data_IF_337753074376
#
_entry.id   IF_337753074376
#
_cell.length_a   1.000
_cell.length_b   1.000
_cell.length_c   1.000
_cell.angle_alpha   90.00
_cell.angle_beta   90.00
_cell.angle_gamma   90.00
#
_symmetry.space_group_name_H-M   'P 1'
#
loop_
_entity.id
_entity.type
_entity.pdbx_description
1 polymer ?
#
# COMPACT_ATOMS: atom_id res chain seq x y z
N UNK A 1 1.72 -11.68 -34.88
CA UNK A 1 1.25 -11.96 -33.65
C UNK A 1 1.50 -12.36 -32.62
N UNK A 2 2.12 -13.49 -32.52
CA UNK A 2 2.54 -13.96 -31.04
C UNK A 2 3.86 -13.32 -30.72
N UNK A 3 4.63 -12.56 -31.55
CA UNK A 3 6.16 -12.12 -31.15
C UNK A 3 5.58 -10.51 -30.69
N UNK A 4 4.72 -10.35 -31.27
CA UNK A 4 4.09 -8.68 -30.44
C UNK A 4 3.62 -9.30 -29.50
N UNK A 5 2.63 -9.67 -28.90
CA UNK A 5 1.97 -10.70 -27.26
C UNK A 5 2.82 -10.81 -26.26
N UNK A 6 4.17 -11.49 -26.59
CA UNK A 6 5.56 -11.53 -26.06
C UNK A 6 6.31 -10.71 -25.52
N UNK A 7 6.45 -9.59 -26.74
CA UNK A 7 7.18 -8.33 -26.76
C UNK A 7 6.28 -7.14 -25.77
N UNK A 8 4.76 -7.45 -25.44
CA UNK A 8 4.32 -6.32 -25.15
C UNK A 8 4.59 -7.10 -23.15
N UNK A 9 4.16 -8.15 -22.97
CA UNK A 9 4.07 -9.10 -21.92
C UNK A 9 5.81 -8.59 -21.53
N UNK A 10 6.84 -8.64 -21.68
CA UNK A 10 8.01 -8.21 -21.18
C UNK A 10 8.14 -6.83 -20.94
N UNK A 11 7.51 -5.94 -21.91
CA UNK A 11 7.31 -4.94 -21.58
C UNK A 11 6.49 -4.18 -20.01
N UNK A 12 5.72 -5.01 -19.96
CA UNK A 12 4.86 -4.84 -18.63
C UNK A 12 5.73 -5.41 -17.66
N UNK A 13 6.22 -6.50 -17.68
CA UNK A 13 7.28 -6.93 -16.64
C UNK A 13 8.03 -5.76 -16.32
N UNK A 14 8.84 -5.65 -16.90
CA UNK A 14 10.55 -4.60 -16.97
C UNK A 14 9.72 -3.51 -16.83
N UNK A 15 8.58 -2.80 -16.85
CA UNK A 15 7.81 -1.84 -16.29
C UNK A 15 7.62 -1.76 -14.85
N UNK A 16 6.94 -2.96 -14.22
CA UNK A 16 6.48 -2.87 -13.46
C UNK A 16 7.48 -3.20 -12.37
N UNK A 17 8.92 -3.85 -12.73
CA UNK A 17 9.96 -3.95 -11.91
C UNK A 17 10.53 -2.64 -11.78
N UNK A 18 10.84 -1.92 -12.61
CA UNK A 18 11.22 -0.53 -12.57
C UNK A 18 10.29 0.76 -11.77
N UNK A 19 9.35 0.47 -12.16
CA UNK A 19 8.41 1.45 -11.02
C UNK A 19 8.59 1.08 -10.16
N UNK A 20 8.34 -0.36 -9.58
CA UNK A 20 8.02 -0.55 -7.74
C UNK A 20 9.38 -0.84 -7.54
N UNK A 21 10.76 -0.66 -8.02
CA UNK A 21 11.85 -0.35 -7.91
C UNK A 21 12.57 1.14 -7.30
N UNK A 22 12.06 2.05 -7.93
CA UNK A 22 12.21 3.19 -7.89
C UNK A 22 11.01 3.67 -6.69
N UNK A 23 10.07 3.19 -6.29
CA UNK A 23 8.98 2.92 -4.91
C UNK A 23 10.01 2.29 -3.80
N UNK A 24 10.23 1.45 -3.80
CA UNK A 24 11.05 0.21 -2.85
C UNK A 24 12.59 1.20 -2.47
N UNK A 25 12.84 1.86 -4.25
CA UNK A 25 14.52 2.74 -3.36
C UNK A 25 14.29 4.37 -2.52
N UNK A 26 13.23 4.38 -2.03
CA UNK A 26 12.65 5.55 -1.73
C UNK A 26 12.09 5.71 -0.47
N UNK A 27 10.86 5.11 -0.69
CA UNK A 27 9.84 5.21 0.31
C UNK A 27 9.98 4.49 1.70
N UNK A 28 10.78 3.57 1.74
CA UNK A 28 11.27 2.78 3.39
C UNK A 28 12.28 3.63 3.78
N UNK A 29 13.38 4.39 3.02
CA UNK A 29 14.28 4.73 3.64
C UNK A 29 13.78 6.27 3.95
N UNK A 30 13.23 7.12 3.62
CA UNK A 30 12.95 8.58 3.04
C UNK A 30 12.74 8.83 4.68
N UNK A 31 12.18 8.11 5.62
CA UNK A 31 11.90 8.85 6.96
C UNK A 31 13.66 8.68 7.38
N UNK A 32 14.14 7.73 7.57
CA UNK A 32 15.61 7.64 8.24
C UNK A 32 16.58 8.72 7.67
N UNK A 33 16.16 9.06 6.25
CA UNK A 33 17.00 10.35 5.68
C UNK A 33 16.88 11.82 6.24
N UNK A 34 15.18 11.82 6.02
CA UNK A 34 14.79 13.05 6.67
C UNK A 34 15.43 13.18 8.14
N UNK A 35 15.10 12.45 9.17
CA UNK A 35 15.95 13.07 10.15
C UNK A 35 17.53 12.70 10.14
N UNK A 36 17.93 12.01 9.55
CA UNK A 36 19.17 12.02 10.09
C UNK A 36 20.20 12.81 9.24
N UNK A 37 20.28 13.16 7.70
CA UNK A 37 20.16 14.23 6.88
C UNK A 37 19.78 15.21 7.24
N UNK A 38 18.59 15.43 6.58
CA UNK A 38 17.82 16.65 6.90
C UNK A 38 17.34 17.35 8.07
N UNK A 39 17.63 17.01 9.48
CA UNK A 39 17.80 16.94 11.16
C UNK A 39 16.20 16.80 11.35
N UNK A 40 15.28 16.57 10.69
CA UNK A 40 13.87 17.05 10.54
C UNK A 40 13.41 16.18 12.15
N UNK A 41 12.41 16.93 12.64
CA UNK A 41 11.61 16.21 13.44
C UNK A 41 10.89 15.00 13.72
N UNK A 42 9.90 14.43 14.27
CA UNK A 42 9.30 13.69 14.18
C UNK A 42 7.98 13.78 13.67
N UNK A 43 7.35 14.93 14.24
CA UNK A 43 6.25 15.57 13.84
C UNK A 43 6.02 16.53 12.15
N UNK A 44 7.49 17.09 11.85
CA UNK A 44 7.90 17.13 10.07
C UNK A 44 8.12 16.07 9.79
N UNK A 45 8.63 15.03 9.47
CA UNK A 45 8.61 13.55 8.95
C UNK A 45 7.01 13.10 8.78
N UNK A 46 6.40 12.94 9.86
CA UNK A 46 5.04 12.43 10.11
C UNK A 46 4.18 13.31 9.04
N UNK A 47 4.34 14.26 9.53
CA UNK A 47 3.87 15.87 7.72
C UNK A 47 4.34 15.27 6.65
N UNK A 48 5.58 15.20 6.35
CA UNK A 48 5.63 15.34 4.98
C UNK A 48 5.65 13.29 4.33
N UNK A 49 5.30 12.56 5.28
CA UNK A 49 4.99 11.46 4.39
C UNK A 49 3.55 10.74 4.79
N UNK A 50 2.60 11.61 5.57
CA UNK A 50 1.57 11.53 5.82
C UNK A 50 0.37 12.41 4.31
N UNK A 51 1.19 13.22 3.62
CA UNK A 51 0.82 14.09 2.80
C UNK A 51 0.67 12.81 1.47
N UNK A 52 1.33 11.91 0.60
CA UNK A 52 0.93 11.21 0.27
C UNK A 52 -0.32 10.10 -0.10
N UNK A 53 -0.32 9.74 0.95
CA UNK A 53 -2.23 8.89 1.25
C UNK A 53 -3.10 10.11 1.12
N UNK A 54 -2.87 10.81 1.18
CA UNK A 54 -3.70 12.25 1.74
C UNK A 54 -4.18 12.31 -0.35
N UNK A 55 -2.62 12.68 -0.64
CA UNK A 55 -2.89 13.74 -2.10
C UNK A 55 -3.72 12.11 -2.71
N UNK A 56 -3.36 10.86 -2.48
CA UNK A 56 -3.52 10.07 -3.32
C UNK A 56 -5.37 9.37 -3.02
N UNK A 57 -6.02 9.89 -2.30
CA UNK A 57 -7.86 10.20 -2.22
C UNK A 57 -8.17 11.05 -3.31
N UNK A 58 -7.31 12.16 -3.67
CA UNK A 58 -8.06 13.31 -4.59
C UNK A 58 -7.50 12.83 -5.99
N UNK A 59 -6.19 12.97 -6.17
CA UNK A 59 -5.51 12.80 -7.30
C UNK A 59 -5.71 11.40 -8.44
N UNK A 60 -5.59 10.03 -7.57
CA UNK A 60 -6.00 8.67 -8.24
C UNK A 60 -7.19 9.07 -8.93
N UNK A 61 -8.44 9.47 -8.59
CA UNK A 61 -9.65 9.51 -9.19
C UNK A 61 -9.24 10.86 -10.63
N UNK A 62 -8.85 11.85 -10.09
CA UNK A 62 -8.11 12.62 -11.10
C UNK A 62 -7.89 11.85 -12.37
N UNK A 63 -6.38 11.32 -12.13
CA UNK A 63 -5.22 10.83 -13.08
C UNK A 63 -6.11 9.71 -14.20
N UNK A 64 -7.07 9.32 -13.33
CA UNK A 64 -8.56 8.35 -14.40
C UNK A 64 -9.16 8.66 -15.20
N UNK A 65 -9.82 9.85 -14.71
CA UNK A 65 -10.34 10.88 -15.90
C UNK A 65 -9.77 11.24 -16.59
N UNK A 66 -8.80 11.61 -16.33
CA UNK A 66 -7.27 12.34 -17.17
C UNK A 66 -7.47 11.32 -18.73
N UNK A 67 -7.29 10.26 -17.82
CA UNK A 67 -6.63 8.67 -18.81
C UNK A 67 -8.15 8.50 -19.98
N UNK A 68 -9.23 8.70 -19.13
CA UNK A 68 -10.40 8.65 -20.00
C UNK A 68 -10.38 9.16 -20.81
N UNK A 69 -10.19 11.11 -21.07
CA UNK A 69 -10.65 12.07 -21.84
C UNK A 69 -9.11 12.03 -22.78
N UNK A 70 -8.43 11.60 -22.01
CA UNK A 70 -7.33 11.83 -23.11
C UNK A 70 -7.38 10.57 -24.39
N UNK A 71 -7.44 9.21 -23.94
CA UNK A 71 -7.58 8.01 -24.71
C UNK A 71 -5.97 7.61 -24.90
N UNK A 72 -5.24 8.51 -24.07
CA UNK A 72 -3.91 8.18 -24.40
C UNK A 72 -2.89 7.37 -22.92
N UNK A 73 -3.61 6.83 -21.51
CA UNK A 73 -3.06 6.14 -20.84
C UNK A 73 -1.24 6.10 -20.89
N UNK A 74 -1.24 5.54 -21.53
CA UNK A 74 0.60 4.99 -21.58
C UNK A 74 1.48 6.27 -21.70
N UNK A 75 0.82 7.45 -22.39
CA UNK A 75 1.41 8.94 -22.44
C UNK A 75 1.06 9.72 -21.14
N UNK A 76 0.16 9.29 -20.61
CA UNK A 76 0.09 9.72 -19.14
C UNK A 76 1.00 9.40 -18.18
N UNK A 77 1.16 7.73 -18.34
CA UNK A 77 1.75 7.08 -17.56
C UNK A 77 3.35 7.76 -17.51
N UNK A 78 3.91 7.45 -18.73
CA UNK A 78 5.43 8.31 -19.26
C UNK A 78 5.42 9.11 -18.39
N UNK A 79 4.53 10.03 -18.67
CA UNK A 79 5.01 11.67 -18.37
C UNK A 79 4.50 11.99 -16.51
N UNK A 80 3.84 11.31 -15.83
CA UNK A 80 3.47 10.92 -14.17
C UNK A 80 5.23 10.37 -13.77
N UNK A 81 5.37 9.37 -14.54
CA UNK A 81 6.34 8.62 -13.63
C UNK A 81 7.56 9.62 -13.80
N UNK A 82 7.99 10.50 -14.82
CA UNK A 82 9.10 10.98 -15.05
C UNK A 82 9.01 12.43 -14.65
N UNK A 83 7.81 13.12 -14.19
CA UNK A 83 7.59 14.30 -13.39
C UNK A 83 7.69 14.01 -11.58
N UNK A 84 7.47 12.42 -11.03
CA UNK A 84 7.44 11.75 -10.10
C UNK A 84 8.72 11.66 -9.90
N UNK A 85 9.54 11.12 -11.14
CA UNK A 85 11.33 11.14 -10.80
C UNK A 85 11.87 12.59 -10.74
N UNK A 86 11.44 13.20 -11.14
CA UNK A 86 12.09 15.11 -11.32
C UNK A 86 11.52 15.34 -9.62
N UNK A 87 10.73 15.09 -9.37
CA UNK A 87 10.16 16.07 -7.97
C UNK A 87 10.75 14.89 -6.80
N UNK A 88 11.15 13.81 -7.15
CA UNK A 88 11.61 12.71 -6.17
C UNK A 88 13.37 13.28 -5.52
N UNK A 89 13.89 13.72 -6.94
CA UNK A 89 15.13 13.81 -6.87
C UNK A 89 15.59 15.48 -6.60
N UNK A 90 14.58 16.25 -6.76
CA UNK A 90 14.03 17.58 -6.07
C UNK A 90 14.40 17.54 -4.59
N UNK A 91 13.91 16.76 -3.19
CA UNK A 91 14.43 16.64 -2.00
C UNK A 91 15.98 16.87 -1.87
N UNK A 92 16.93 16.53 -2.79
CA UNK A 92 18.75 16.89 -2.73
C UNK A 92 18.61 18.47 -2.96
N UNK A 93 17.50 19.51 -3.13
CA UNK A 93 17.65 20.66 -3.77
C UNK A 93 17.24 21.54 -2.63
N UNK A 94 16.53 21.56 -1.36
CA UNK A 94 15.70 21.86 -0.44
C UNK A 94 16.08 21.36 1.11
N UNK A 95 16.58 22.42 1.85
CA UNK A 95 16.70 21.82 3.18
C UNK A 95 15.87 22.96 3.76
N UNK A 96 14.69 23.90 3.64
CA UNK A 96 13.94 24.06 4.29
C UNK A 96 12.55 23.55 4.40
N UNK A 97 11.99 23.02 5.52
CA UNK A 97 10.73 22.06 5.43
C UNK A 97 9.51 22.26 4.70
N UNK A 98 8.81 23.73 4.64
CA UNK A 98 7.77 24.52 3.75
C UNK A 98 8.45 24.42 2.17
N UNK A 99 9.71 23.84 2.05
CA UNK A 99 10.08 23.21 0.23
C UNK A 99 10.03 21.69 0.26
N UNK A 100 10.15 21.27 1.39
CA UNK A 100 10.39 19.51 1.52
C UNK A 100 9.08 19.11 1.30
N UNK A 101 7.85 20.17 2.50
CA UNK A 101 6.82 19.84 2.24
C UNK A 101 6.02 19.67 0.69
N UNK A 102 6.77 21.07 -0.14
CA UNK A 102 6.08 21.33 -1.70
C UNK A 102 6.46 20.12 -2.41
N UNK A 103 7.40 19.72 -2.01
CA UNK A 103 8.09 18.99 -2.97
C UNK A 103 6.98 17.66 -2.77
N UNK A 104 7.00 17.29 -1.46
CA UNK A 104 6.59 15.84 -1.47
C UNK A 104 5.07 15.84 -1.68
N UNK A 105 4.30 17.05 -2.23
CA UNK A 105 2.60 17.01 -2.80
C UNK A 105 2.99 17.02 -3.79
N UNK A 106 3.59 17.90 -4.82
CA UNK A 106 4.19 17.98 -6.08
C UNK A 106 4.48 16.21 -6.46
N UNK A 107 5.32 15.35 -5.78
CA UNK A 107 5.87 13.69 -5.83
C UNK A 107 4.79 13.28 -5.66
N UNK A 108 3.75 13.05 -4.76
CA UNK A 108 2.30 12.85 -4.24
C UNK A 108 1.06 12.88 -5.53
N UNK A 109 1.16 13.74 -6.16
CA UNK A 109 0.16 14.21 -7.08
C UNK A 109 0.78 13.08 -8.23
N UNK A 110 1.82 13.10 -9.03
CA UNK A 110 2.25 12.56 -10.12
C UNK A 110 2.38 10.78 -9.60
N UNK A 111 3.04 10.74 -8.96
CA UNK A 111 3.09 9.41 -8.02
C UNK A 111 2.01 8.59 -7.59
N UNK A 112 0.70 9.29 -7.83
CA UNK A 112 -0.48 8.49 -7.41
C UNK A 112 -1.26 8.18 -8.93
N UNK A 113 -0.08 8.60 -9.67
CA UNK A 113 -1.13 7.75 -11.18
C UNK A 113 -0.45 6.23 -11.80
N UNK A 114 0.91 6.28 -11.12
CA UNK A 114 1.58 5.26 -11.34
C UNK A 114 1.10 3.82 -11.29
N UNK A 115 0.63 3.69 -10.51
CA UNK A 115 0.23 2.27 -9.87
C UNK A 115 -1.58 2.10 -10.58
N UNK A 116 -2.58 2.74 -10.24
CA UNK A 116 -3.53 2.54 -10.86
C UNK A 116 -3.69 2.45 -12.58
N UNK A 117 -2.70 3.28 -13.41
CA UNK A 117 -2.96 3.33 -14.55
C UNK A 117 -2.38 2.40 -15.20
N UNK A 118 -1.10 2.18 -14.70
CA UNK A 118 -0.46 1.02 -14.84
C UNK A 118 -1.11 -0.50 -14.96
N UNK A 119 -1.89 -0.46 -13.38
CA UNK A 119 -2.58 -1.62 -13.35
C UNK A 119 -3.99 -1.76 -14.18
N UNK A 120 -4.09 -0.78 -14.65
CA UNK A 120 -5.45 -0.14 -15.65
C UNK A 120 -5.17 -0.72 -17.63
N UNK A 121 -4.04 -0.34 -17.68
CA UNK A 121 -3.13 -1.00 -18.98
C UNK A 121 -3.08 -2.45 -18.96
N UNK A 122 -2.73 -3.06 -17.95
CA UNK A 122 -2.61 -4.36 -17.48
C UNK A 122 -3.35 -5.16 -17.81
N UNK A 123 -4.52 -5.20 -17.18
CA UNK A 123 -5.65 -5.60 -16.35
C UNK A 123 -6.78 -6.01 -17.98
N UNK A 124 -6.71 -4.73 -18.85
CA UNK A 124 -7.16 -4.80 -20.10
C UNK A 124 -6.16 -5.51 -21.14
N UNK A 125 -5.18 -5.21 -21.06
CA UNK A 125 -4.05 -6.31 -21.99
C UNK A 125 -4.68 -8.13 -21.63
N UNK A 126 -4.21 -8.13 -19.93
CA UNK A 126 -4.27 -9.24 -20.18
C UNK A 126 -5.99 -10.04 -20.53
N UNK A 127 -6.57 -9.43 -20.16
CA UNK A 127 -8.37 -10.08 -20.06
C UNK A 127 -8.10 -10.31 -21.72
N UNK A 128 -7.54 -9.09 -22.23
CA UNK A 128 -8.25 -9.69 -23.92
C UNK A 128 -6.89 -10.91 -24.75
N UNK A 129 -5.82 -10.83 -24.30
CA UNK A 129 -5.21 -11.66 -24.62
C UNK A 129 -5.33 -12.92 -23.53
N UNK A 130 -6.44 -13.35 -22.74
CA UNK A 130 -6.39 -14.22 -21.66
C UNK A 130 -4.89 -14.83 -21.09
N UNK A 131 -3.67 -13.97 -20.38
CA UNK A 131 -3.14 -13.89 -19.52
C UNK A 131 -3.12 -13.63 -18.33
N UNK A 132 -2.49 -14.27 -17.35
CA UNK A 132 -2.31 -13.74 -15.62
C UNK A 132 -1.77 -12.59 -15.06
N UNK A 133 -2.74 -11.87 -14.83
CA UNK A 133 -2.26 -10.17 -14.86
C UNK A 133 -1.31 -10.74 -13.34
N UNK A 134 -1.81 -11.56 -12.56
CA UNK A 134 -0.85 -11.80 -11.20
C UNK A 134 0.59 -12.07 -11.14
N UNK A 135 1.18 -12.83 -12.47
CA UNK A 135 2.27 -13.35 -13.03
C UNK A 135 3.28 -12.44 -13.59
N UNK A 136 2.36 -10.74 -13.59
CA UNK A 136 3.00 -9.69 -14.41
C UNK A 136 3.12 -8.77 -13.22
N UNK A 137 2.06 -8.95 -12.35
CA UNK A 137 2.53 -7.93 -11.22
C UNK A 137 3.18 -8.18 -10.46
N UNK A 138 3.69 -9.55 -10.19
CA UNK A 138 4.75 -10.13 -9.46
C UNK A 138 6.04 -9.33 -9.63
N UNK A 139 6.28 -8.82 -10.78
CA UNK A 139 7.77 -8.44 -10.98
C UNK A 139 7.31 -7.13 -10.28
N UNK A 140 6.68 -6.50 -9.53
CA UNK A 140 6.34 -4.87 -9.26
C UNK A 140 7.25 -5.77 -7.81
N UNK A 141 6.37 -6.60 -6.58
CA UNK A 141 6.84 -7.46 -5.80
C UNK A 141 8.47 -7.29 -5.76
N UNK A 142 9.23 -8.41 -6.78
CA UNK A 142 10.42 -8.45 -7.35
C UNK A 142 10.83 -7.01 -7.05
N UNK A 143 10.66 -6.43 -7.30
CA UNK A 143 11.73 -4.87 -7.75
C UNK A 143 11.58 -3.80 -6.61
N UNK A 144 10.27 -3.93 -6.15
CA UNK A 144 10.24 -3.33 -4.55
C UNK A 144 11.23 -3.95 -3.63
N UNK A 145 11.32 -4.99 -3.62
CA UNK A 145 12.13 -5.69 -2.60
C UNK A 145 13.43 -5.66 -2.77
N UNK A 146 13.87 -5.94 -4.28
CA UNK A 146 15.26 -5.95 -4.21
C UNK A 146 16.09 -4.35 -4.19
N UNK A 147 14.79 -3.25 -4.40
CA UNK A 147 14.98 -2.13 -4.32
C UNK A 147 15.37 -1.77 -2.76
N UNK A 148 14.98 -2.27 -1.69
CA UNK A 148 14.95 -1.73 -0.23
C UNK A 148 16.24 -2.51 -0.29
N UNK A 149 16.52 -3.25 -0.23
CA UNK A 149 17.71 -4.33 -0.22
C UNK A 149 19.30 -3.94 -0.82
N UNK A 150 19.15 -3.54 -1.85
CA UNK A 150 20.36 -2.57 -2.74
C UNK A 150 20.57 -1.09 -2.09
N UNK A 151 19.56 -0.21 -1.85
CA UNK A 151 19.34 0.57 -1.54
C UNK A 151 19.84 0.59 -0.12
N UNK A 152 19.06 -0.06 1.36
CA UNK A 152 20.27 -0.18 2.24
C UNK A 152 21.18 -0.49 1.99
N UNK A 153 21.95 -1.68 1.58
CA UNK A 153 23.04 -1.77 1.75
C UNK A 153 24.78 -0.60 0.76
N UNK A 154 23.54 -0.01 -0.41
CA UNK A 154 24.32 1.72 -0.95
C UNK A 154 24.20 2.50 0.52
N UNK A 155 23.31 2.96 0.68
CA UNK A 155 23.75 4.04 1.19
C UNK A 155 24.40 3.70 2.80
N UNK A 156 24.84 2.62 2.77
CA UNK A 156 26.22 2.07 4.19
C UNK A 156 27.51 2.24 3.46
N UNK A 157 27.48 2.55 2.13
CA UNK A 157 28.39 2.36 1.44
C UNK A 157 29.09 4.04 1.33
N UNK A 158 30.33 4.30 0.77
CA UNK A 158 30.34 5.75 0.66
C UNK A 158 29.86 6.42 -0.52
N UNK A 159 28.85 5.95 -1.29
CA UNK A 159 28.20 6.92 -1.82
C UNK A 159 27.03 7.39 -1.32
N UNK A 160 26.74 7.29 0.11
CA UNK A 160 25.64 7.72 1.29
C UNK A 160 24.29 7.72 1.08
N UNK A 161 23.27 8.22 1.84
CA UNK A 161 21.75 8.12 1.82
C UNK A 161 21.15 8.35 0.72
N UNK A 162 21.84 9.58 0.04
CA UNK A 162 21.14 10.25 -0.67
C UNK A 162 21.06 9.46 -2.38
N UNK A 163 21.52 8.12 -2.27
CA UNK A 163 21.52 7.42 -3.18
C UNK A 163 19.79 6.81 -3.67
N UNK A 164 19.16 6.91 -2.36
CA UNK A 164 17.51 6.54 -3.04
C UNK A 164 16.93 6.96 -3.82
N UNK A 165 17.36 8.62 -3.83
CA UNK A 165 16.65 9.72 -4.60
C UNK A 165 17.01 9.51 -6.43
N UNK A 166 18.58 8.90 -6.44
CA UNK A 166 18.92 8.50 -7.54
C UNK A 166 18.55 7.68 -8.51
N UNK A 167 18.37 6.66 -7.12
CA UNK A 167 17.61 4.97 -7.82
C UNK A 167 16.36 5.33 -7.95
N UNK A 168 15.72 6.22 -7.23
CA UNK A 168 13.94 6.50 -7.47
C UNK A 168 14.39 7.17 -9.12
N UNK A 169 14.78 8.32 -9.39
CA UNK A 169 15.12 8.90 -10.33
C UNK A 169 15.28 8.27 -11.66
N UNK A 170 16.17 7.70 -11.33
CA UNK A 170 16.67 6.61 -12.70
C UNK A 170 15.62 5.67 -13.11
N UNK A 171 14.92 4.67 -12.15
CA UNK A 171 14.09 3.66 -12.05
C UNK A 171 12.66 4.08 -12.34
N UNK A 172 12.21 5.46 -12.22
CA UNK A 172 11.22 6.27 -12.82
C UNK A 172 11.56 6.58 -14.33
N UNK A 173 12.46 6.92 -14.71
CA UNK A 173 12.56 7.39 -15.59
C UNK A 173 13.24 6.00 -16.82
N UNK A 174 13.14 5.18 -16.34
CA UNK A 174 13.64 3.94 -17.18
C UNK A 174 11.88 3.54 -17.08
N UNK A 175 11.15 3.53 -16.38
CA UNK A 175 10.03 3.53 -16.13
C UNK A 175 8.93 4.20 -17.36
N UNK A 176 9.09 5.21 -17.39
CA UNK A 176 8.58 6.71 -18.18
C UNK A 176 8.91 5.85 -19.77
N UNK A 177 10.38 5.76 -19.54
CA UNK A 177 10.71 5.44 -21.56
C UNK A 177 9.81 4.23 -21.67
N UNK A 178 9.59 3.02 -20.91
CA UNK A 178 8.89 1.91 -21.30
C UNK A 178 7.31 1.86 -21.09
N UNK A 179 6.94 2.78 -20.59
CA UNK A 179 5.44 2.97 -21.14
C UNK A 179 5.16 3.76 -22.27
N UNK A 180 5.42 4.69 -22.53
CA UNK A 180 5.96 4.95 -24.02
C UNK A 180 5.25 3.59 -25.24
N UNK A 181 6.20 1.98 -24.72
CA UNK A 181 6.11 1.14 -25.16
C UNK A 181 4.94 -0.08 -25.25
N UNK A 182 4.22 0.59 -24.25
CA UNK A 182 3.17 -0.12 -23.66
C UNK A 182 1.81 -0.06 -24.64
N UNK A 183 1.13 -1.61 -24.17
CA UNK A 183 0.19 -1.72 -24.84
C UNK A 183 -0.94 -0.91 -24.98
N UNK A 184 -1.34 -0.08 -25.88
CA UNK A 184 -3.03 1.01 -26.12
C UNK A 184 -4.19 -0.22 -26.18
N UNK A 185 -4.97 0.09 -25.54
CA UNK A 185 -6.30 -0.39 -25.86
C UNK A 185 -7.05 0.68 -25.30
N UNK A 186 -8.46 0.09 -26.50
CA UNK A 186 -9.47 1.09 -26.63
C UNK A 186 -10.19 1.60 -25.22
N UNK A 187 -10.70 2.38 -24.97
CA UNK A 187 -11.33 3.07 -23.94
C UNK A 187 -12.64 2.65 -23.64
N UNK A 188 -12.27 2.09 -21.90
CA UNK A 188 -13.52 0.99 -21.44
C UNK A 188 -15.03 2.22 -21.43
N UNK A 189 -15.71 1.80 -21.53
CA UNK A 189 -17.15 2.35 -20.89
C UNK A 189 -17.00 2.75 -19.71
N UNK A 190 -17.63 4.07 -19.62
CA UNK A 190 -17.14 4.86 -18.50
C UNK A 190 -17.51 4.40 -16.98
N UNK A 191 -16.81 3.64 -16.15
CA UNK A 191 -17.13 3.24 -14.99
C UNK A 191 -18.00 4.52 -14.40
N UNK A 192 -19.19 4.99 -13.67
CA UNK A 192 -19.91 5.72 -12.90
C UNK A 192 -19.41 5.38 -11.48
N UNK A 193 -18.26 5.58 -11.38
CA UNK A 193 -17.22 5.82 -9.81
C UNK A 193 -17.88 6.38 -8.72
N UNK A 194 -18.97 6.93 -8.87
CA UNK A 194 -19.83 7.63 -7.87
C UNK A 194 -21.19 7.07 -7.67
N UNK A 195 -21.35 6.10 -8.45
CA UNK A 195 -22.95 5.20 -8.50
C UNK A 195 -22.56 3.92 -7.25
N UNK A 196 -23.88 4.08 -6.47
CA UNK A 196 -23.87 3.83 -5.51
C UNK A 196 -23.58 4.42 -3.69
N UNK A 197 -23.18 5.02 -4.14
CA UNK A 197 -22.51 5.95 -3.16
C UNK A 197 -23.42 6.08 -1.73
N UNK A 198 -24.69 6.27 -1.73
CA UNK A 198 -25.24 6.72 -0.96
C UNK A 198 -26.13 5.43 -0.59
N UNK A 199 -26.09 4.37 -1.42
CA UNK A 199 -26.54 2.66 -1.06
C UNK A 199 -25.32 2.45 0.03
N UNK A 200 -23.96 2.24 -0.37
CA UNK A 200 -22.75 2.35 0.50
C UNK A 200 -22.68 2.85 1.92
N UNK A 201 -23.39 3.85 2.26
CA UNK A 201 -23.45 4.62 3.30
C UNK A 201 -24.30 4.07 4.33
N UNK A 202 -25.54 3.64 3.94
CA UNK A 202 -26.46 3.41 4.13
C UNK A 202 -25.97 1.37 4.75
N UNK A 203 -24.78 0.56 4.27
CA UNK A 203 -24.82 -0.65 4.47
C UNK A 203 -23.86 -0.43 6.07
N UNK A 204 -24.31 -0.90 7.14
CA UNK A 204 -24.12 -0.80 8.38
C UNK A 204 -22.19 -1.77 8.52
N UNK A 205 -22.88 -2.65 7.65
CA UNK A 205 -21.77 -3.99 7.81
C UNK A 205 -20.79 -3.43 6.70
N UNK A 206 -20.73 -2.95 5.98
CA UNK A 206 -19.75 -2.30 5.28
C UNK A 206 -18.79 -1.26 5.74
N UNK A 207 -19.70 -0.18 6.31
CA UNK A 207 -18.97 0.72 7.09
C UNK A 207 -18.35 0.36 8.29
N UNK A 208 -18.69 -0.39 9.40
CA UNK A 208 -18.24 -1.40 10.17
C UNK A 208 -17.03 -1.72 9.49
N UNK A 209 -16.93 -2.66 8.89
CA UNK A 209 -15.88 -3.18 7.81
C UNK A 209 -14.88 -1.83 7.39
N UNK A 210 -15.17 -0.73 7.12
CA UNK A 210 -14.40 0.15 6.69
C UNK A 210 -13.28 0.84 7.83
N UNK A 211 -14.35 0.74 8.90
CA UNK A 211 -13.82 1.27 10.40
C UNK A 211 -12.67 0.13 10.44
N UNK A 212 -12.42 -1.32 10.61
CA UNK A 212 -11.93 -2.01 10.30
C UNK A 212 -10.55 -2.10 9.75
N UNK A 213 -11.03 -1.52 8.45
CA UNK A 213 -9.86 -1.87 8.07
C UNK A 213 -9.18 -0.11 7.94
N UNK A 214 -9.89 0.96 8.64
CA UNK A 214 -8.74 2.10 9.29
C UNK A 214 -8.12 1.92 10.35
N UNK A 215 -8.69 1.02 11.58
CA UNK A 215 -7.91 0.69 12.58
C UNK A 215 -6.78 -0.40 12.57
N UNK A 216 -6.77 -1.42 11.42
CA UNK A 216 -6.03 -2.58 11.62
C UNK A 216 -5.17 -2.53 10.36
N UNK A 217 -5.42 -1.69 9.30
CA UNK A 217 -4.72 -1.76 7.98
C UNK A 217 -3.50 -0.42 8.05
N UNK A 218 -4.54 1.19 8.55
CA UNK A 218 -3.60 2.09 8.42
C UNK A 218 -2.82 2.07 9.20
N UNK A 219 -2.35 1.62 10.24
CA UNK A 219 -1.27 1.29 11.22
C UNK A 219 -0.11 0.55 10.55
N UNK A 220 -0.53 -0.79 9.78
CA UNK A 220 0.50 -1.49 9.02
C UNK A 220 0.91 -0.78 7.59
N UNK A 221 0.26 0.17 7.45
CA UNK A 221 0.98 1.00 6.36
C UNK A 221 1.66 2.16 6.58
N UNK A 222 1.52 2.58 7.83
CA UNK A 222 1.94 3.77 8.66
C UNK A 222 3.68 3.57 9.33
N UNK A 223 3.36 1.91 9.37
CA UNK A 223 4.69 1.42 9.94
C UNK A 223 5.66 1.11 8.65
N UNK A 224 5.44 1.31 7.45
CA UNK A 224 6.37 1.43 6.69
C UNK A 224 7.71 2.45 6.38
N UNK A 225 6.29 3.99 7.41
CA UNK A 225 7.63 4.93 7.54
C UNK A 225 8.37 4.72 8.87
N UNK A 226 7.76 4.49 10.02
CA UNK A 226 8.57 4.75 11.05
C UNK A 226 9.64 3.13 11.41
N UNK A 227 9.15 2.21 10.60
CA UNK A 227 10.05 0.76 10.89
C UNK A 227 11.36 0.92 10.22
N UNK A 228 12.04 2.03 9.89
CA UNK A 228 13.58 1.97 9.25
C UNK A 228 13.80 2.97 10.86
N UNK A 229 13.07 4.10 11.37
CA UNK A 229 13.80 4.73 12.49
C UNK A 229 13.70 3.70 13.48
N UNK A 230 12.75 2.81 13.66
CA UNK A 230 12.73 1.97 15.15
C UNK A 230 14.06 1.03 14.70
N UNK A 231 14.11 0.93 13.61
CA UNK A 231 15.53 -0.66 13.42
C UNK A 231 16.41 0.01 13.96
N UNK A 232 16.97 1.50 13.70
CA UNK A 232 18.19 2.28 13.99
C UNK A 232 18.05 2.68 15.52
N UNK A 233 17.29 2.78 16.02
CA UNK A 233 16.66 3.00 17.33
C UNK A 233 17.15 1.85 18.24
N UNK A 234 16.70 0.56 18.13
CA UNK A 234 17.61 -1.00 18.21
C UNK A 234 19.44 -1.35 18.10
N UNK A 235 19.75 0.27 17.02
CA UNK A 235 21.12 -0.28 16.65
C UNK A 235 21.14 -0.89 15.32
N UNK A 236 20.36 -1.17 14.47
CA UNK A 236 20.52 -1.25 13.38
C UNK A 236 20.93 -0.56 12.12
N UNK A 237 21.08 -0.96 11.38
CA UNK A 237 21.44 -0.12 10.15
C UNK A 237 20.93 0.29 8.90
N UNK A 238 20.91 0.82 7.29
CA UNK A 238 20.65 0.30 6.63
C UNK A 238 20.52 -0.50 6.01
N UNK A 239 21.51 -1.45 6.10
CA UNK A 239 21.54 -2.50 4.89
C UNK A 239 20.51 -3.67 5.91
N UNK A 240 20.17 -3.48 7.55
CA UNK A 240 19.06 -4.21 8.31
C UNK A 240 17.98 -4.00 8.07
N UNK A 241 17.36 -2.68 7.45
CA UNK A 241 16.48 -2.20 7.39
C UNK A 241 16.11 -3.03 5.74
N UNK A 242 16.95 -2.71 5.25
CA UNK A 242 16.22 -3.31 4.01
C UNK A 242 16.50 -5.04 3.78
N UNK A 243 17.09 -5.29 4.63
CA UNK A 243 16.79 -7.04 4.66
C UNK A 243 15.42 -7.34 5.16
N UNK A 244 14.86 -6.49 6.58
CA UNK A 244 14.18 -6.69 7.27
C UNK A 244 12.86 -6.37 6.02
N UNK A 245 12.65 -5.69 5.33
CA UNK A 245 11.72 -5.04 4.67
C UNK A 245 11.76 -6.03 3.13
N UNK A 246 12.75 -6.77 2.66
CA UNK A 246 12.96 -7.53 1.99
C UNK A 246 12.24 -9.38 2.55
N UNK A 247 12.55 -9.45 3.60
CA UNK A 247 12.07 -10.90 4.79
C UNK A 247 9.97 -10.28 4.82
N UNK A 248 9.86 -9.47 4.89
CA UNK A 248 8.48 -8.65 4.78
C UNK A 248 7.89 -9.37 3.49
N UNK A 249 8.10 -8.67 2.33
CA UNK A 249 7.61 -8.38 0.87
C UNK A 249 7.93 -10.11 0.53
N UNK A 250 9.11 -11.08 0.86
CA UNK A 250 9.11 -12.46 0.36
C UNK A 250 8.50 -13.25 1.39
N UNK A 251 8.01 -12.82 2.92
CA UNK A 251 6.77 -13.78 2.73
C UNK A 251 5.24 -13.20 2.68
N UNK A 252 5.12 -12.40 2.06
CA UNK A 252 3.83 -12.03 1.60
C UNK A 252 3.15 -12.58 0.82
N UNK A 253 3.76 -13.18 -0.04
CA UNK A 253 3.58 -13.68 -1.52
C UNK A 253 3.05 -15.29 -0.99
N UNK A 254 3.61 -15.74 0.07
CA UNK A 254 3.13 -17.53 0.40
C UNK A 254 2.38 -17.30 0.95
N UNK A 255 2.01 -16.65 1.85
CA UNK A 255 0.78 -16.34 2.73
C UNK A 255 -0.35 -15.91 1.78
N UNK A 256 -0.65 -14.54 0.57
CA UNK A 256 -1.56 -14.03 -0.22
C UNK A 256 -1.92 -15.34 -1.07
N UNK A 257 -1.14 -16.87 -1.09
CA UNK A 257 -1.50 -17.70 -1.70
C UNK A 257 -2.33 -18.50 -0.80
N UNK A 258 -1.64 -18.71 0.06
CA UNK A 258 -2.48 -19.62 1.57
C UNK A 258 -3.86 -19.00 1.69
N UNK A 259 -3.99 -17.47 1.86
CA UNK A 259 -5.22 -16.75 2.16
C UNK A 259 -6.57 -17.86 1.57
N UNK A 260 -6.63 -17.88 0.38
CA UNK A 260 -8.01 -18.59 -0.28
C UNK A 260 -8.25 -19.69 0.31
N UNK A 261 -7.40 -21.01 0.64
CA UNK A 261 -7.50 -21.70 0.92
C UNK A 261 -7.79 -21.84 2.59
N UNK A 262 -7.21 -20.97 3.62
CA UNK A 262 -7.49 -20.56 4.73
C UNK A 262 -9.25 -19.85 5.09
N UNK A 263 -9.51 -19.13 4.13
CA UNK A 263 -10.49 -17.97 4.02
C UNK A 263 -11.54 -19.29 3.96
N UNK A 264 -12.04 -20.59 3.38
CA UNK A 264 -12.39 -21.54 3.12
C UNK A 264 -12.63 -22.77 4.23
N UNK A 265 -11.84 -22.51 4.97
CA UNK A 265 -11.42 -23.25 6.21
C UNK A 265 -12.39 -22.41 7.37
N UNK A 266 -12.10 -21.08 7.82
CA UNK A 266 -12.32 -20.89 9.14
C UNK A 266 -12.93 -18.87 8.73
N UNK A 267 -13.41 -19.04 7.11
CA UNK A 267 -13.99 -17.79 6.45
C UNK A 267 -13.31 -16.76 6.80
N UNK A 268 -13.86 -15.24 6.23
CA UNK A 268 -13.45 -14.32 6.01
C UNK A 268 -13.14 -13.28 7.19
N UNK A 269 -13.59 -13.06 7.94
CA UNK A 269 -13.40 -12.18 9.67
C UNK A 269 -12.68 -13.26 10.19
N UNK A 270 -12.41 -14.27 10.71
CA UNK A 270 -11.91 -15.02 11.41
C UNK A 270 -10.61 -14.52 10.99
N UNK A 271 -10.26 -14.95 9.62
CA UNK A 271 -8.88 -14.88 8.79
C UNK A 271 -8.54 -12.79 9.18
N UNK A 272 -9.36 -11.95 9.27
CA UNK A 272 -9.13 -10.78 9.52
C UNK A 272 -8.26 -10.49 10.64
N UNK A 273 -9.57 -11.14 12.11
CA UNK A 273 -8.93 -11.35 13.01
C UNK A 273 -7.47 -11.94 13.22
N UNK A 274 -7.13 -12.63 12.60
CA UNK A 274 -5.80 -13.64 12.93
C UNK A 274 -5.17 -13.03 11.92
N UNK A 275 -5.09 -11.95 11.01
CA UNK A 275 -4.46 -10.73 10.64
C UNK A 275 -4.20 -9.65 11.18
N UNK A 276 -5.18 -9.08 11.96
CA UNK A 276 -5.34 -8.02 13.44
C UNK A 276 -4.48 -8.92 14.40
N UNK A 277 -4.50 -9.74 14.93
CA UNK A 277 -3.85 -10.80 15.88
C UNK A 277 -2.00 -10.30 15.82
N UNK A 278 -1.95 -11.11 14.28
CA UNK A 278 -0.63 -10.92 14.17
C UNK A 278 -0.08 -9.85 14.17
N UNK A 279 -0.39 -8.87 13.82
CA UNK A 279 -0.36 -7.09 13.78
C UNK A 279 -0.01 -6.54 15.48
N UNK A 280 -1.06 -7.17 16.25
CA UNK A 280 -0.74 -6.81 17.58
C UNK A 280 0.00 -7.25 18.55
N UNK A 281 0.34 -8.84 18.35
CA UNK A 281 1.40 -9.70 19.23
C UNK A 281 2.64 -8.26 18.63
N UNK A 282 2.93 -7.95 17.27
CA UNK A 282 4.53 -7.50 16.84
C UNK A 282 4.45 -6.09 16.83
N UNK A 283 2.92 -5.78 17.38
CA UNK A 283 3.17 -3.45 18.04
C UNK A 283 3.56 -3.91 19.23
N UNK A 284 3.16 -5.26 20.08
CA UNK A 284 3.34 -4.76 21.30
C UNK A 284 5.01 -5.37 21.94
N UNK A 285 5.19 -6.46 21.27
CA UNK A 285 6.48 -6.87 20.76
C UNK A 285 7.59 -5.72 20.52
N UNK A 286 7.36 -4.62 19.40
CA UNK A 286 8.06 -3.54 19.55
C UNK A 286 7.76 -2.58 20.42
N UNK A 287 6.96 -2.71 21.31
CA UNK A 287 6.70 -1.62 21.98
C UNK A 287 7.72 -2.15 23.19
N UNK A 288 7.78 -3.57 23.69
CA UNK A 288 8.79 -4.08 25.05
C UNK A 288 10.42 -4.03 24.24
N UNK A 289 10.74 -3.61 23.35
CA UNK A 289 12.18 -3.17 23.00
C UNK A 289 12.96 -4.23 22.59
N UNK A 290 12.30 -4.61 21.64
CA UNK A 290 12.92 -6.54 21.38
C UNK A 290 14.32 -6.18 20.81
N UNK A 291 15.55 -7.13 20.97
CA UNK A 291 16.37 -7.51 20.48
C UNK A 291 16.56 -7.28 18.74
N UNK A 292 17.40 -6.85 18.31
CA UNK A 292 17.87 -6.38 17.02
C UNK A 292 17.35 -7.51 15.82
N UNK A 293 17.50 -8.90 16.31
CA UNK A 293 16.95 -9.83 15.84
C UNK A 293 15.69 -10.48 15.87
N UNK A 294 14.98 -10.43 17.04
CA UNK A 294 14.08 -10.49 17.12
C UNK A 294 13.49 -9.34 16.45
N UNK A 295 13.19 -8.44 16.16
CA UNK A 295 13.08 -7.46 14.65
C UNK A 295 13.01 -8.08 13.77
N UNK A 296 13.83 -8.23 13.06
CA UNK A 296 14.31 -8.88 11.55
C UNK A 296 13.09 -9.99 11.27
N UNK A 297 13.63 -11.01 12.50
CA UNK A 297 12.47 -12.25 12.28
C UNK A 297 11.05 -11.96 12.23
N UNK A 298 10.82 -11.11 13.02
CA UNK A 298 9.32 -10.60 13.31
C UNK A 298 8.88 -9.72 12.00
N UNK A 299 9.30 -9.24 11.08
CA UNK A 299 9.16 -9.01 9.94
C UNK A 299 8.63 -9.70 8.78
N UNK A 300 8.19 -11.08 9.19
CA UNK A 300 7.74 -12.21 8.60
C UNK A 300 6.50 -12.07 8.73
N UNK A 301 6.31 -11.62 10.55
CA UNK A 301 4.51 -11.43 10.81
C UNK A 301 4.11 -10.14 10.09
N UNK A 302 5.09 -9.18 9.51
CA UNK A 302 4.26 -8.21 8.66
C UNK A 302 3.34 -8.89 6.92
N UNK A 303 4.29 -9.55 6.51
CA UNK A 303 3.87 -10.58 5.43
C UNK A 303 2.54 -11.61 5.70
N UNK A 304 2.72 -12.06 7.13
CA UNK A 304 1.58 -12.76 7.40
C UNK A 304 0.34 -11.94 7.53
N UNK A 305 0.31 -11.21 8.06
CA UNK A 305 -0.65 -9.88 8.56
C UNK A 305 -1.72 -9.58 7.11
N UNK A 306 -0.60 -8.69 6.02
CA UNK A 306 -1.07 -8.26 4.98
C UNK A 306 -1.56 -9.39 3.80
N UNK A 307 -0.58 -10.20 4.13
CA UNK A 307 -0.91 -11.45 2.82
C UNK A 307 -2.30 -12.09 2.85
N UNK A 308 -2.96 -11.93 4.67
CA UNK A 308 -4.14 -12.69 4.98
C UNK A 308 -5.31 -11.55 4.76
N UNK A 309 -4.73 -10.27 5.20
CA UNK A 309 -5.63 -9.32 5.44
C UNK A 309 -6.57 -8.57 4.10
N UNK A 310 -5.79 -8.54 3.12
CA UNK A 310 -6.18 -8.01 1.66
C UNK A 310 -6.84 -8.56 1.01
N UNK A 311 -6.31 -10.14 0.69
CA UNK A 311 -7.93 -10.95 0.23
C UNK A 311 -8.69 -11.41 1.14
N UNK A 312 -8.85 -10.92 1.89
CA UNK A 312 -9.89 -11.78 3.31
C UNK A 312 -11.08 -9.91 3.32
N UNK A 313 -10.70 -8.87 3.10
CA UNK A 313 -10.66 -7.97 2.98
C UNK A 313 -11.68 -7.88 1.85
N UNK A 314 -11.11 -7.66 0.58
CA UNK A 314 -11.53 -7.78 -1.15
C UNK A 314 -12.62 -9.24 -1.00
N UNK A 315 -12.56 -9.74 -0.39
CA UNK A 315 -13.62 -11.38 -0.57
C UNK A 315 -14.73 -10.78 0.25
N UNK A 316 -14.55 -9.76 1.15
CA UNK A 316 -15.45 -9.92 2.37
C UNK A 316 -16.47 -8.44 1.93
N UNK A 317 -15.50 -7.21 0.85
CA UNK A 317 -16.35 -6.65 0.47
C UNK A 317 -17.65 -7.37 -0.87
N UNK A 318 -17.10 -8.03 -1.56
CA UNK A 318 -17.37 -8.98 -2.67
C UNK A 318 -18.72 -9.52 -1.94
N UNK A 319 -18.90 -10.21 -1.03
CA UNK A 319 -19.92 -11.05 -0.03
C UNK A 319 -20.86 -10.15 0.20
N UNK A 320 -20.51 -8.75 1.07
CA UNK A 320 -21.79 -7.83 1.44
C UNK A 320 -22.24 -6.76 0.45
N UNK A 321 -21.55 -6.62 -0.77
CA UNK A 321 -21.83 -5.50 -1.10
C UNK A 321 -22.14 -5.70 -2.72
N UNK A 322 -23.14 -5.84 -2.97
CA UNK A 322 -24.06 -6.08 -4.37
C UNK A 322 -23.29 -5.71 -5.43
N UNK A 323 -23.18 -6.55 -6.52
CA UNK A 323 -22.06 -6.42 -7.44
C UNK A 323 -22.20 -5.22 -8.20
N UNK A 324 -23.40 -4.69 -8.73
CA UNK A 324 -23.22 -3.27 -9.67
C UNK A 324 -22.44 -2.36 -8.68
N UNK A 325 -22.40 -2.71 -7.83
CA UNK A 325 -21.80 -1.61 -6.35
C UNK A 325 -19.85 -1.71 -5.81
N UNK A 326 -19.54 -2.71 -6.63
CA UNK A 326 -18.62 -3.54 -6.10
C UNK A 326 -17.37 -2.54 -5.91
N UNK A 327 -17.26 -2.32 -7.14
CA UNK A 327 -15.78 -1.51 -7.36
C UNK A 327 -16.26 -0.39 -6.50
N UNK A 328 -17.02 0.68 -6.62
CA UNK A 328 -17.07 1.62 -5.74
C UNK A 328 -16.55 1.90 -4.52
N UNK A 329 -17.22 0.43 -4.00
CA UNK A 329 -16.79 -0.28 -2.20
C UNK A 329 -15.47 -0.46 -1.84
N UNK A 330 -14.69 -1.09 -3.44
CA UNK A 330 -13.41 -1.38 -3.67
C UNK A 330 -12.90 0.10 -3.24
N UNK A 331 -13.14 1.12 -3.86
CA UNK A 331 -12.37 1.57 -4.61
C UNK A 331 -12.45 2.48 -2.71
N UNK A 332 -13.91 2.54 -2.72
CA UNK A 332 -13.53 3.31 -0.94
C UNK A 332 -13.04 2.92 -0.23
N UNK A 333 -13.00 1.47 0.14
CA UNK A 333 -12.47 0.60 0.98
C UNK A 333 -10.49 0.97 0.76
N UNK A 334 -9.69 1.15 0.07
CA UNK A 334 -8.66 1.28 -0.39
C UNK A 334 -8.39 3.02 -0.04
N UNK A 335 -9.60 4.00 -0.21
CA UNK A 335 -9.51 5.42 -0.27
C UNK A 335 -9.56 5.14 1.29
N UNK A 336 -10.07 4.81 2.11
CA UNK A 336 -10.19 4.80 3.82
C UNK A 336 -9.14 3.73 4.21
N UNK A 337 -8.14 2.68 3.54
CA UNK A 337 -7.38 2.15 4.42
C UNK A 337 -6.03 2.76 3.71
N UNK A 338 -5.88 3.06 2.48
CA UNK A 338 -4.59 3.49 1.73
C UNK A 338 -4.70 4.56 2.28
N UNK A 339 -5.70 5.88 2.14
CA UNK A 339 -5.15 7.09 2.58
C UNK A 339 -5.80 7.28 3.75
N UNK A 340 -6.89 7.56 4.43
CA UNK A 340 -7.76 8.07 5.43
C UNK A 340 -6.59 7.60 6.82
N UNK A 341 -6.66 6.05 6.48
CA UNK A 341 -6.22 5.32 7.70
C UNK A 341 -4.87 4.93 7.84
N UNK A 342 -3.89 5.59 6.66
CA UNK A 342 -2.59 5.37 6.66
C UNK A 342 -1.79 7.13 6.99
N UNK A 343 -3.01 7.82 6.30
CA UNK A 343 -2.35 9.18 6.84
C UNK A 343 -2.68 9.45 8.32
N UNK A 344 -3.96 9.19 9.03
CA UNK A 344 -3.66 9.20 10.37
C UNK A 344 -2.71 8.61 11.11
N UNK A 345 -2.28 7.33 10.42
CA UNK A 345 -1.88 6.27 11.51
C UNK A 345 -0.55 7.28 11.48
N UNK A 346 0.08 7.65 9.66
CA UNK A 346 0.87 8.53 10.04
C UNK A 346 1.23 9.51 10.72
N UNK A 347 0.59 10.76 10.46
CA UNK A 347 0.86 11.86 11.05
C UNK A 347 0.50 12.04 13.00
N UNK A 348 -0.02 11.21 13.08
CA UNK A 348 -0.59 10.58 15.19
C UNK A 348 0.85 10.36 15.27
N UNK A 349 1.36 9.22 14.37
CA UNK A 349 2.57 8.67 14.89
C UNK A 349 4.13 9.63 14.63
N UNK A 350 3.80 10.34 14.33
CA UNK A 350 5.06 11.49 13.93
C UNK A 350 4.83 12.89 15.38
N UNK A 351 3.16 13.04 15.76
CA UNK A 351 3.64 13.62 16.88
C UNK A 351 4.06 12.84 18.16
N UNK A 352 3.78 11.59 17.78
CA UNK A 352 3.91 10.42 19.18
C UNK A 352 5.48 9.98 19.39
N UNK A 353 6.08 10.68 17.95
CA UNK A 353 7.50 9.98 17.92
C UNK A 353 8.43 10.93 18.49
N UNK A 354 7.22 12.16 18.67
CA UNK A 354 8.37 13.73 19.32
C UNK A 354 8.29 13.88 20.42
N UNK A 355 6.96 13.42 21.30
CA UNK A 355 6.38 14.00 22.02
C UNK A 355 7.11 12.26 23.59
N UNK A 356 6.94 11.55 22.66
CA UNK A 356 6.97 9.99 23.69
C UNK A 356 7.92 8.81 23.02
N UNK A 357 8.93 9.09 21.82
CA UNK A 357 9.50 8.34 21.39
C UNK A 357 9.00 7.35 19.91
N UNK A 358 10.27 6.72 19.38
CA UNK A 358 9.43 5.52 18.73
C UNK A 358 8.89 4.51 19.32
N UNK A 359 9.04 3.87 20.50
CA UNK A 359 8.25 2.91 21.54
C UNK A 359 6.71 3.20 21.07
N UNK A 360 6.75 4.44 21.35
CA UNK A 360 5.02 5.16 21.75
C UNK A 360 4.20 4.77 21.10
N UNK A 361 4.64 4.87 19.34
CA UNK A 361 4.40 5.00 18.39
C UNK A 361 3.69 3.23 17.72
N UNK A 362 4.43 2.36 18.89
CA UNK A 362 4.00 0.87 18.19
C UNK A 362 2.74 0.70 19.49
N UNK A 363 3.14 1.13 20.82
CA UNK A 363 1.71 1.49 21.21
C UNK A 363 0.54 1.71 20.61
N UNK A 364 0.82 2.80 20.63
CA UNK A 364 -0.18 3.38 19.37
C UNK A 364 -1.09 2.80 18.41
N UNK A 365 -0.08 2.40 17.53
CA UNK A 365 -0.52 1.16 16.90
C UNK A 365 -1.37 -0.13 17.02
N UNK A 366 -0.77 -0.35 18.16
CA UNK A 366 -1.36 -2.01 18.94
C UNK A 366 -2.57 -1.37 19.75
N UNK A 367 -3.07 -0.58 20.17
CA UNK A 367 -4.32 0.02 20.68
C UNK A 367 -5.08 0.24 19.71
N UNK A 368 -5.21 1.26 18.59
CA UNK A 368 -6.13 1.48 17.08
C UNK A 368 -6.41 -0.45 17.04
N UNK A 369 -5.13 -1.13 16.91
CA UNK A 369 -5.56 -2.59 16.28
C UNK A 369 -6.38 -3.29 16.95
N UNK A 370 -6.31 -3.23 18.54
CA UNK A 370 -6.86 -3.89 19.33
C UNK A 370 -8.50 -3.60 19.73
N UNK A 371 -8.82 -1.84 18.95
CA UNK A 371 -10.20 -1.68 18.89
C UNK A 371 -10.81 -2.15 17.89
N UNK A 372 -9.71 -2.37 16.91
CA UNK A 372 -10.19 -2.99 15.20
C UNK A 372 -10.57 -4.12 15.44
N UNK A 373 -9.72 -5.24 16.01
CA UNK A 373 -10.15 -6.20 16.55
C UNK A 373 -11.48 -6.59 17.48
N UNK A 374 -11.87 -5.83 17.88
CA UNK A 374 -13.06 -6.03 18.74
C UNK A 374 -14.22 -5.21 18.29
N UNK A 375 -14.06 -4.56 16.98
CA UNK A 375 -15.17 -4.40 16.27
C UNK A 375 -15.11 -5.48 15.21
N UNK A 376 -13.95 -6.00 14.71
CA UNK A 376 -13.95 -7.62 14.20
C UNK A 376 -14.78 -8.51 14.86
N UNK A 377 -14.76 -8.55 16.14
CA UNK A 377 -15.44 -10.05 16.48
C UNK A 377 -16.89 -9.58 17.23
N UNK A 378 -17.37 -7.39 17.03
CA UNK A 378 -18.51 -7.31 17.19
C UNK A 378 -19.72 -7.78 15.63
N UNK A 379 -18.58 -7.63 14.34
CA UNK A 379 -19.01 -7.66 13.30
C UNK A 379 -19.67 -9.23 13.15
N UNK A 380 -18.61 -9.82 13.42
CA UNK A 380 -18.74 -11.67 13.33
C UNK A 380 -20.12 -12.16 14.31
N UNK A 381 -20.17 -11.29 15.17
CA UNK A 381 -21.54 -11.53 15.85
C UNK A 381 -22.86 -11.21 15.17
N UNK A 382 -22.84 -9.76 15.04
CA UNK A 382 -23.97 -9.28 13.94
C UNK A 382 -24.25 -9.99 12.60
N UNK A 383 -23.15 -10.87 11.86
CA UNK A 383 -23.31 -12.13 10.62
C UNK A 383 -23.68 -13.01 11.14
N UNK A 384 -23.44 -13.52 12.55
CA UNK A 384 -23.96 -15.09 12.93
C UNK A 384 -25.85 -14.10 12.94
N UNK A 385 -26.21 -13.67 13.20
CA UNK A 385 -27.38 -13.25 14.14
C UNK A 385 -28.09 -13.11 12.67
N UNK A 386 -27.59 -12.63 11.72
CA UNK A 386 -28.00 -12.50 10.28
C UNK A 386 -28.98 -13.97 9.82
N UNK A 387 -28.14 -14.42 9.57
CA UNK A 387 -27.73 -15.95 9.34
C UNK A 387 -28.37 -16.58 10.13
N UNK A 388 -28.82 -16.38 11.28
CA UNK A 388 -29.52 -17.07 12.38
C UNK A 388 -31.01 -16.65 11.46
N UNK A 389 -30.99 -15.34 11.78
CA UNK A 389 -32.65 -14.85 11.27
C UNK A 389 -32.72 -15.22 9.52
N UNK A 390 -32.32 -15.27 8.90
CA UNK A 390 -32.53 -15.48 7.67
C UNK A 390 -32.64 -16.96 7.42
N UNK A 391 -32.46 -18.45 8.46
CA UNK A 391 -32.33 -19.99 8.07
C UNK A 391 -34.25 -19.92 9.28
N UNK A 392 -34.70 -19.04 9.27
CA UNK A 392 -36.18 -19.45 9.96
C UNK A 392 -37.02 -20.15 8.41
N UNK A 393 -37.24 -21.00 8.78
CA UNK A 393 -37.90 -21.88 7.18
C UNK A 393 -39.46 -21.31 7.18
N UNK A 394 -38.96 -21.10 5.38
CA UNK A 394 -40.32 -20.55 4.80
C UNK A 394 -41.71 -20.56 4.99
N UNK A 395 -42.47 -19.48 5.20
CA UNK A 395 -44.12 -19.53 4.77
C UNK A 395 -44.38 -18.78 3.48
N UNK A 396 -44.73 -18.94 2.88
CA UNK A 396 -45.48 -19.18 1.82
C UNK A 396 -44.95 -19.19 0.06
N UNK A 397 -43.86 -19.90 -0.49
CA UNK A 397 -44.97 -19.85 -1.54
C UNK A 397 -46.47 -20.22 -1.88
N UNK A 398 -47.07 -19.01 -2.42
CA UNK A 398 -47.81 -19.65 -3.00
C UNK A 398 -48.26 -18.44 -4.43
#
# INVERSE_FOLDING_TARGET
MEKQKHTNIISLKVFYLFSFFAVGSLTPLLSVYLANEAGLSGIEIGTIMSVGPIVMIVFQPFWGIVCDWSGRPAKILAMTSLLAGIFGLSYLLFDHYLLIVSVAIALAIFQSAIIPVSDSITLQYTTRIKANYGKIRLFGSLGYGVAVFVMGKLSESFIGPSVIFYAFFFGLLIAALLALRLPEEPPREKAKLFGGMKELITMKRFLIFLAITFLIFGPNLANNVYYGLFVEARGGTYTGIGIAFLLAVLSEIPFMRMAGTWIHKIGLLPITLLAGTASLIRWVLYYTEPSLTTVYVTSIIQGFSLGLFIPAALQYIREVVPARITVTAITLYSAIGNGLGNWFSTFSGGIILDESGIYAVYLFYGSLTLIGMLLTVWLMRLDKNIKVMGKTPGILEK
#
